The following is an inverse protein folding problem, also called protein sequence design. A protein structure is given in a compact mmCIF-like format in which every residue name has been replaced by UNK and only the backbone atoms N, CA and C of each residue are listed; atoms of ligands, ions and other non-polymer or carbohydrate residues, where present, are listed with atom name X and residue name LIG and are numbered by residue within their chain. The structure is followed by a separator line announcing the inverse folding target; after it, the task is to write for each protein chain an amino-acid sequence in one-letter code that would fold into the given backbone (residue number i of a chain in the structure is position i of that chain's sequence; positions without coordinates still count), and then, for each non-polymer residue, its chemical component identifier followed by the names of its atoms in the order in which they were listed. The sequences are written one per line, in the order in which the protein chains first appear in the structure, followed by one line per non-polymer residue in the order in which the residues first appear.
data_IF_560590022714
#
_entry.id   IF_560590022714
#
_cell.length_a   1.000
_cell.length_b   1.000
_cell.length_c   1.000
_cell.angle_alpha   90.00
_cell.angle_beta   90.00
_cell.angle_gamma   90.00
#
_symmetry.space_group_name_H-M   'P 1'
#
loop_
_entity.id
_entity.type
_entity.pdbx_description
1 polymer ?
#
# COMPACT_ATOMS: atom_id res chain seq x y z
N UNK A 1 3.23 13.73 -26.21
CA UNK A 1 4.84 13.06 -25.83
C UNK A 1 5.43 13.43 -24.53
N UNK A 2 5.86 14.69 -23.91
CA UNK A 2 6.21 15.03 -22.64
C UNK A 2 4.90 14.78 -21.22
N UNK A 3 3.59 14.94 -22.18
CA UNK A 3 2.13 15.02 -20.93
C UNK A 3 2.03 13.69 -20.40
N UNK A 4 2.93 12.62 -21.34
CA UNK A 4 2.18 10.94 -20.70
C UNK A 4 3.67 10.77 -19.79
N UNK A 5 4.47 11.15 -19.99
CA UNK A 5 5.93 10.95 -18.96
C UNK A 5 5.60 11.56 -17.10
N UNK A 6 4.66 12.26 -17.32
CA UNK A 6 4.66 13.31 -16.09
C UNK A 6 4.12 12.54 -14.83
N UNK A 7 2.48 12.00 -15.76
CA UNK A 7 1.17 11.41 -15.74
C UNK A 7 1.80 10.05 -15.13
N UNK A 8 2.25 9.30 -15.79
CA UNK A 8 3.09 7.99 -14.91
C UNK A 8 4.04 8.77 -13.36
N UNK A 9 4.78 9.16 -13.87
CA UNK A 9 5.73 9.74 -12.40
C UNK A 9 4.91 10.31 -11.28
N UNK A 10 3.45 10.79 -11.74
CA UNK A 10 2.53 11.01 -10.65
C UNK A 10 1.95 10.02 -10.26
N UNK A 11 1.68 8.87 -10.89
CA UNK A 11 0.62 7.81 -10.57
C UNK A 11 1.87 6.92 -10.31
N UNK A 12 2.99 7.17 -10.25
CA UNK A 12 4.44 6.14 -9.18
C UNK A 12 3.92 6.65 -8.06
N UNK A 13 4.10 8.14 -7.35
CA UNK A 13 4.69 9.10 -6.55
C UNK A 13 3.12 8.73 -5.63
N UNK A 14 1.85 8.51 -6.47
CA UNK A 14 0.69 8.34 -5.37
C UNK A 14 0.55 6.55 -4.97
N UNK A 15 1.47 5.79 -5.10
CA UNK A 15 1.63 4.58 -5.17
C UNK A 15 2.36 4.58 -3.68
N UNK A 16 3.71 4.96 -3.96
CA UNK A 16 4.82 4.52 -3.41
C UNK A 16 4.87 5.52 -1.81
N UNK A 17 4.04 6.84 -2.35
CA UNK A 17 3.54 7.27 -0.42
C UNK A 17 2.75 6.98 0.21
N UNK A 18 1.37 6.30 -0.12
CA UNK A 18 0.41 5.64 0.52
C UNK A 18 1.10 4.44 1.04
N UNK A 19 2.10 3.41 0.38
CA UNK A 19 2.59 2.43 0.64
C UNK A 19 3.56 2.57 1.91
N UNK A 20 4.67 3.34 2.06
CA UNK A 20 5.32 3.89 2.64
C UNK A 20 4.34 4.48 4.25
N UNK A 21 3.90 5.05 3.86
CA UNK A 21 2.81 5.73 5.14
C UNK A 21 1.76 4.53 5.79
N UNK A 22 1.49 3.55 4.78
CA UNK A 22 1.12 2.18 5.18
C UNK A 22 1.68 1.64 6.30
N UNK A 23 3.20 1.27 5.37
CA UNK A 23 4.47 0.15 6.36
C UNK A 23 4.66 1.24 7.52
N UNK A 24 4.62 2.95 7.47
CA UNK A 24 5.33 3.66 8.95
C UNK A 24 4.36 3.46 9.76
N UNK A 25 3.10 3.64 9.63
CA UNK A 25 2.08 4.23 10.86
C UNK A 25 1.51 2.89 11.17
N UNK A 26 1.36 1.53 11.08
CA UNK A 26 1.11 0.44 11.62
C UNK A 26 -0.59 0.33 11.75
N UNK A 27 -1.37 0.93 11.65
CA UNK A 27 -2.80 1.60 11.38
C UNK A 27 -3.82 1.46 10.76
N UNK A 28 -4.29 0.43 10.20
CA UNK A 28 -4.99 0.56 9.23
C UNK A 28 -6.18 2.02 9.33
N UNK A 29 -6.82 2.50 10.13
CA UNK A 29 -7.43 3.77 9.57
C UNK A 29 -6.56 5.56 9.36
N UNK A 30 -5.21 5.11 10.39
CA UNK A 30 -4.37 6.55 10.05
C UNK A 30 -4.53 6.29 8.43
N UNK A 31 -3.51 5.43 8.32
CA UNK A 31 -2.77 4.88 6.74
C UNK A 31 -3.97 5.53 5.49
N UNK A 32 -5.35 4.95 5.65
CA UNK A 32 -5.91 4.92 5.20
C UNK A 32 -6.76 6.71 4.66
N UNK A 33 -7.05 7.18 5.79
CA UNK A 33 -7.24 8.53 5.70
C UNK A 33 -6.16 9.49 5.24
N UNK A 34 -5.20 9.03 5.66
CA UNK A 34 -4.25 10.19 4.45
C UNK A 34 -4.13 10.07 3.32
N UNK A 35 -3.74 9.29 3.13
CA UNK A 35 -3.50 8.29 1.93
C UNK A 35 -5.31 9.28 0.75
N UNK A 36 -6.08 9.59 1.21
CA UNK A 36 -7.14 9.65 0.32
C UNK A 36 -7.28 11.05 0.75
N UNK A 37 -7.06 11.78 1.69
CA UNK A 37 -6.48 12.94 2.27
C UNK A 37 -5.85 13.67 0.83
N UNK A 38 -4.18 12.97 1.08
CA UNK A 38 -3.27 13.42 -0.32
C UNK A 38 -3.83 13.27 -2.00
N UNK A 39 -4.72 12.40 -2.11
CA UNK A 39 -5.16 12.15 -3.55
C UNK A 39 -6.39 13.21 -3.77
N UNK A 40 -7.04 13.54 -2.27
CA UNK A 40 -8.20 14.33 -2.92
C UNK A 40 -7.64 15.74 -3.22
N UNK A 41 -5.94 16.27 -2.72
CA UNK A 41 -5.71 17.55 -2.83
C UNK A 41 -4.54 17.68 -4.46
N UNK A 42 -5.26 16.53 -5.16
CA UNK A 42 -4.36 16.27 -6.43
C UNK A 42 -5.81 17.58 -7.50
N UNK A 43 -5.41 18.74 -7.94
CA UNK A 43 -6.49 18.95 -9.15
C UNK A 43 -6.07 17.66 -10.38
N UNK A 44 -7.38 17.38 -10.83
CA UNK A 44 -8.01 16.07 -11.73
C UNK A 44 -8.05 14.52 -10.95
N UNK A 45 -8.67 14.98 -10.65
CA UNK A 45 -9.42 13.38 -9.95
C UNK A 45 -10.01 12.64 -10.90
N UNK A 46 -9.20 11.42 -11.15
CA UNK A 46 -9.62 9.79 -11.31
C UNK A 46 -10.34 9.36 -10.46
N UNK A 47 -11.12 8.47 -10.37
CA UNK A 47 -11.43 7.19 -9.50
C UNK A 47 -9.95 6.00 -8.78
N UNK A 48 -10.28 6.08 -10.26
CA UNK A 48 -8.65 4.79 -10.20
C UNK A 48 -7.20 5.57 -9.44
N UNK A 49 -7.34 6.37 -9.30
CA UNK A 49 -6.14 7.19 -8.40
C UNK A 49 -7.05 6.99 -7.08
N UNK A 50 -7.58 6.99 -6.04
CA UNK A 50 -8.32 7.11 -5.05
C UNK A 50 -8.20 5.52 -4.85
N UNK A 51 -8.42 4.53 -5.77
CA UNK A 51 -8.57 3.69 -4.97
C UNK A 51 -7.01 2.67 -5.47
N UNK A 52 -6.26 3.44 -6.64
CA UNK A 52 -4.76 2.64 -6.27
C UNK A 52 -3.51 3.59 -5.15
N UNK A 53 -4.22 4.54 -4.72
CA UNK A 53 -3.90 5.12 -3.30
C UNK A 53 -4.10 4.31 -1.76
N UNK A 54 -5.64 3.97 -2.14
CA UNK A 54 -6.48 3.44 -0.88
C UNK A 54 -5.49 1.51 -0.70
N UNK A 55 -5.41 1.05 -2.14
CA UNK A 55 -4.97 -0.30 -2.29
C UNK A 55 -3.66 -0.15 -1.67
N UNK A 56 -2.43 0.74 -2.17
CA UNK A 56 -1.21 0.67 -2.02
C UNK A 56 -0.89 0.94 -0.10
N UNK A 57 -2.07 1.78 0.42
CA UNK A 57 -1.57 2.12 1.57
C UNK A 57 -2.26 0.92 2.59
N UNK A 58 -3.39 0.23 1.89
CA UNK A 58 -3.86 -0.85 2.52
C UNK A 58 -2.91 -2.20 2.57
N UNK A 59 -2.09 -2.47 1.38
CA UNK A 59 -0.93 -3.22 1.22
C UNK A 59 0.02 -3.07 2.22
N UNK A 60 0.43 -1.77 2.11
CA UNK A 60 1.86 -1.15 3.00
C UNK A 60 1.04 -1.37 4.37
N UNK A 61 0.25 -1.20 4.98
CA UNK A 61 -0.34 -1.63 6.19
C UNK A 61 -0.76 -3.16 6.58
N UNK A 62 -0.36 -4.18 5.67
CA UNK A 62 -0.34 -5.51 5.86
C UNK A 62 1.02 -5.85 5.67
N UNK A 63 2.15 -5.11 5.14
CA UNK A 63 3.15 -5.18 5.19
C UNK A 63 3.93 -5.01 6.60
N UNK A 64 3.48 -4.02 7.72
CA UNK A 64 4.04 -3.39 8.52
C UNK A 64 4.45 -4.54 9.56
N UNK A 65 5.27 -4.65 9.67
CA UNK A 65 5.54 -5.69 11.27
C UNK A 65 5.45 -5.46 12.53
N UNK A 66 4.79 -3.96 12.42
CA UNK A 66 4.12 -3.45 13.43
C UNK A 66 2.57 -3.57 14.21
N UNK A 67 2.17 -4.68 12.83
CA UNK A 67 0.57 -4.60 12.97
C UNK A 67 0.27 -5.49 13.97
N UNK A 68 -0.30 -5.01 14.97
CA UNK A 68 -0.22 -5.90 16.29
C UNK A 68 -1.13 -7.48 16.23
N UNK A 69 -1.74 -7.13 15.53
CA UNK A 69 -2.76 -8.99 15.25
C UNK A 69 -1.64 -9.72 14.95
N UNK A 70 -0.70 -9.42 14.07
CA UNK A 70 0.22 -10.64 13.71
C UNK A 70 1.07 -10.82 14.96
N UNK A 71 1.66 -10.00 15.37
CA UNK A 71 2.39 -10.30 16.88
C UNK A 71 1.51 -11.01 17.72
N UNK A 72 -0.13 -10.45 18.16
CA UNK A 72 -0.97 -11.78 18.70
C UNK A 72 -0.41 -12.76 18.36
N UNK A 73 -0.83 -12.74 16.98
CA UNK A 73 -1.08 -14.24 16.50
C UNK A 73 0.22 -15.39 16.06
N UNK A 74 1.28 -15.16 16.46
CA UNK A 74 2.41 -15.41 16.82
C UNK A 74 3.20 -15.91 17.99
N UNK A 75 2.46 -14.74 18.76
CA UNK A 75 2.56 -14.80 20.01
C UNK A 75 1.43 -16.28 20.56
N UNK A 76 0.36 -15.94 20.38
CA UNK A 76 -0.67 -17.32 20.40
C UNK A 76 -0.37 -18.90 19.59
N UNK A 77 0.45 -18.67 18.79
CA UNK A 77 0.81 -20.17 18.06
C UNK A 77 2.27 -20.25 18.56
N UNK A 78 2.75 -19.29 19.49
CA UNK A 78 4.03 -19.59 19.92
C UNK A 78 5.28 -20.02 19.01
N UNK A 79 5.05 -19.50 17.47
CA UNK A 79 5.72 -19.47 16.42
C UNK A 79 6.36 -18.50 16.03
N UNK A 80 7.66 -18.48 15.42
CA UNK A 80 8.36 -17.09 15.31
C UNK A 80 7.79 -16.65 14.49
N UNK A 81 7.79 -14.98 14.67
CA UNK A 81 7.73 -14.04 13.60
C UNK A 81 8.33 -13.85 11.97
N UNK A 82 9.42 -14.77 12.46
CA UNK A 82 10.67 -14.05 11.55
C UNK A 82 10.13 -15.06 10.01
N UNK A 83 9.54 -16.26 10.67
CA UNK A 83 9.45 -17.52 9.70
C UNK A 83 8.14 -17.26 9.21
N UNK A 84 7.15 -16.54 9.55
CA UNK A 84 5.77 -16.19 8.70
C UNK A 84 6.00 -15.27 8.03
N UNK A 85 6.67 -13.87 8.09
CA UNK A 85 7.24 -13.03 7.68
C UNK A 85 7.91 -13.42 6.23
N UNK A 86 8.70 -14.46 6.23
CA UNK A 86 9.76 -15.26 4.74
C UNK A 86 8.67 -15.52 3.99
N UNK A 87 7.50 -15.77 4.17
CA UNK A 87 6.44 -16.68 3.69
C UNK A 87 5.20 -15.49 2.83
N UNK A 88 5.19 -14.57 4.11
CA UNK A 88 4.55 -13.39 3.43
C UNK A 88 4.85 -12.19 2.41
N UNK A 89 6.24 -11.93 2.92
CA UNK A 89 7.33 -10.94 1.67
C UNK A 89 6.76 -12.07 0.55
N UNK A 90 7.01 -12.65 -0.24
CA UNK A 90 6.83 -12.93 -1.79
C UNK A 90 5.32 -12.61 -2.51
N UNK A 91 4.03 -13.08 -1.29
CA UNK A 91 2.75 -12.55 -1.83
C UNK A 91 2.45 -11.23 -1.97
N UNK A 92 3.54 -10.64 -0.20
CA UNK A 92 2.99 -9.04 -1.04
C UNK A 92 3.92 -8.65 -2.31
N UNK A 93 5.04 -9.03 -2.53
CA UNK A 93 5.22 -8.24 -3.50
C UNK A 93 4.29 -8.96 -5.18
N UNK A 94 3.85 -9.75 -4.99
CA UNK A 94 3.06 -10.30 -5.96
C UNK A 94 2.31 -9.46 -6.20
N UNK A 95 1.28 -9.08 -5.33
CA UNK A 95 0.13 -8.35 -4.96
C UNK A 95 0.10 -7.18 -4.63
N UNK A 96 1.45 -6.32 -4.83
CA UNK A 96 1.55 -5.20 -5.30
C UNK A 96 1.78 -5.04 -6.39
N UNK A 97 2.88 -5.48 -7.47
CA UNK A 97 3.27 -5.52 -8.90
C UNK A 97 1.31 -5.68 -9.57
N UNK A 98 0.58 -6.80 -8.90
CA UNK A 98 -0.65 -7.15 -10.00
C UNK A 98 -1.71 -5.93 -9.74
N UNK A 99 -1.44 -5.42 -8.34
CA UNK A 99 -2.87 -4.37 -8.31
C UNK A 99 -2.34 -2.79 -8.87
N UNK A 100 -0.67 -2.49 -9.18
CA UNK A 100 -0.16 -1.60 -9.88
C UNK A 100 -0.22 -2.28 -11.67
N UNK A 101 -0.39 -3.07 -12.04
CA UNK A 101 -0.68 -3.33 -13.28
C UNK A 101 -2.11 -3.40 -13.86
N UNK A 102 -2.79 -4.09 -12.80
CA UNK A 102 -4.38 -4.13 -12.55
C UNK A 102 -5.09 -2.70 -12.83
N UNK A 103 -4.69 -2.05 -11.95
CA UNK A 103 -5.21 -0.42 -11.82
C UNK A 103 -4.68 0.43 -13.13
N UNK A 104 -3.72 0.14 -13.69
CA UNK A 104 -2.94 1.30 -14.81
C UNK A 104 -3.14 0.23 -15.82
N UNK A 105 -3.95 -0.77 -16.51
CA UNK A 105 -4.71 -1.21 -17.52
C UNK A 105 -6.22 -0.64 -17.21
N UNK A 106 -6.82 0.32 -18.17
CA UNK A 106 -8.11 0.64 -17.87
C UNK A 106 -8.97 -0.49 -18.35
#
# INVERSE_FOLDING_TARGET
MISTLHTESLVLMSFIIPLVLGFTLGSFIGSVIISISIVTSIPHFSPYTVILAYTSAFLGYLVSPLHLCYIYTAQYLKTSIIKGYKYMMPSMIITAILSYVVLTIP
#
